data_IF_128620450460
#
_entry.id   IF_128620450460
#
_cell.length_a   1.000
_cell.length_b   1.000
_cell.length_c   1.000
_cell.angle_alpha   90.00
_cell.angle_beta   90.00
_cell.angle_gamma   90.00
#
_symmetry.space_group_name_H-M   'P 1'
#
loop_
_entity.id
_entity.type
_entity.pdbx_description
1 polymer ?
#
# COMPACT_ATOMS: atom_id res chain seq x y z
N UNK A 1 -28.19 -78.94 -7.77
CA UNK A 1 -26.69 -78.58 -7.58
C UNK A 1 -26.80 -77.48 -8.94
N UNK A 2 -27.60 -76.66 -9.28
CA UNK A 2 -28.05 -75.85 -10.38
C UNK A 2 -28.16 -74.30 -9.44
N UNK A 3 -29.12 -74.34 -8.56
CA UNK A 3 -29.74 -73.52 -7.51
C UNK A 3 -28.35 -72.57 -7.28
N UNK A 4 -27.75 -73.09 -6.61
CA UNK A 4 -26.61 -72.34 -6.04
C UNK A 4 -25.61 -71.54 -6.76
N UNK A 5 -25.41 -71.86 -7.52
CA UNK A 5 -24.23 -71.25 -8.82
C UNK A 5 -25.08 -69.68 -9.29
N UNK A 6 -26.34 -69.92 -9.72
CA UNK A 6 -27.26 -68.77 -9.68
C UNK A 6 -27.42 -67.73 -8.85
N UNK A 7 -27.37 -67.88 -7.50
CA UNK A 7 -27.71 -67.17 -6.52
C UNK A 7 -26.06 -66.66 -5.83
N UNK A 8 -25.12 -67.30 -6.40
CA UNK A 8 -23.63 -66.87 -6.10
C UNK A 8 -23.32 -65.52 -7.12
N UNK A 9 -23.78 -65.93 -8.45
CA UNK A 9 -23.72 -65.07 -9.78
C UNK A 9 -24.47 -63.64 -9.40
N UNK A 10 -25.49 -63.83 -8.46
CA UNK A 10 -26.51 -62.48 -8.69
C UNK A 10 -25.97 -61.42 -7.12
N UNK A 11 -25.15 -62.10 -5.93
CA UNK A 11 -24.60 -61.58 -4.94
C UNK A 11 -23.77 -60.86 -5.50
N UNK A 12 -22.50 -61.94 -6.40
CA UNK A 12 -21.42 -60.97 -6.77
C UNK A 12 -21.51 -60.08 -7.78
N UNK A 13 -22.20 -60.26 -8.84
CA UNK A 13 -22.76 -58.86 -9.50
C UNK A 13 -23.27 -57.50 -8.59
N UNK A 14 -24.38 -57.78 -7.43
CA UNK A 14 -24.23 -56.75 -6.78
C UNK A 14 -23.30 -56.02 -5.82
N UNK A 15 -22.79 -56.57 -5.31
CA UNK A 15 -21.39 -56.52 -4.99
C UNK A 15 -20.71 -55.33 -5.76
N UNK A 16 -20.10 -55.85 -7.16
CA UNK A 16 -19.43 -55.21 -8.38
C UNK A 16 -20.48 -54.05 -8.54
N UNK A 17 -21.40 -53.82 -8.46
CA UNK A 17 -22.09 -52.91 -8.38
C UNK A 17 -21.75 -51.86 -7.45
N UNK A 18 -22.18 -51.93 -6.35
CA UNK A 18 -21.99 -50.91 -5.38
C UNK A 18 -20.79 -50.81 -5.22
N UNK A 19 -19.35 -51.53 -5.49
CA UNK A 19 -18.56 -51.03 -5.44
C UNK A 19 -18.03 -50.00 -6.62
N UNK A 20 -18.73 -50.30 -8.07
CA UNK A 20 -18.29 -49.11 -8.58
C UNK A 20 -18.96 -47.89 -8.65
N UNK A 21 -20.35 -48.05 -7.90
CA UNK A 21 -20.82 -46.79 -7.55
C UNK A 21 -20.13 -45.95 -6.35
N UNK A 22 -19.44 -46.68 -5.78
CA UNK A 22 -18.92 -46.21 -4.37
C UNK A 22 -17.15 -45.21 -5.38
N UNK A 23 -16.90 -44.98 -6.12
CA UNK A 23 -15.70 -44.59 -7.12
C UNK A 23 -16.11 -43.77 -7.75
N UNK A 24 -17.11 -43.05 -7.79
CA UNK A 24 -17.88 -41.95 -8.59
C UNK A 24 -17.63 -41.05 -6.90
N UNK A 25 -18.22 -40.58 -6.22
CA UNK A 25 -18.02 -39.63 -5.31
C UNK A 25 -16.68 -39.32 -4.94
N UNK A 26 -16.02 -38.55 -5.89
CA UNK A 26 -14.56 -37.94 -5.53
C UNK A 26 -15.44 -36.77 -5.13
N UNK A 27 -15.12 -36.23 -3.78
CA UNK A 27 -15.27 -35.17 -3.39
C UNK A 27 -14.11 -34.65 -3.67
N UNK A 28 -15.04 -33.39 -4.59
CA UNK A 28 -14.21 -32.36 -4.80
C UNK A 28 -14.67 -31.71 -3.93
N UNK A 29 -12.91 -31.51 -3.05
CA UNK A 29 -13.13 -29.75 -2.01
C UNK A 29 -13.16 -28.85 -3.02
N UNK A 30 -14.51 -28.52 -2.98
CA UNK A 30 -14.53 -27.08 -3.32
C UNK A 30 -13.63 -26.08 -2.43
N UNK A 31 -12.57 -25.64 -2.58
CA UNK A 31 -11.62 -24.67 -2.14
C UNK A 31 -13.00 -23.70 -2.00
N UNK A 32 -13.58 -23.49 -0.62
CA UNK A 32 -14.16 -22.17 -0.61
C UNK A 32 -13.47 -21.08 -1.02
N UNK A 33 -13.66 -20.12 -1.93
CA UNK A 33 -12.97 -19.02 -2.32
C UNK A 33 -13.46 -18.10 -0.88
N UNK A 34 -12.40 -18.31 -0.60
CA UNK A 34 -12.23 -17.13 0.50
C UNK A 34 -12.21 -15.65 -0.18
N UNK A 35 -13.57 -15.17 -0.14
CA UNK A 35 -13.79 -13.97 -0.17
C UNK A 35 -13.29 -12.70 0.19
N UNK A 36 -11.83 -12.83 0.63
CA UNK A 36 -11.02 -12.22 1.53
C UNK A 36 -10.96 -10.75 0.76
N UNK A 37 -11.76 -9.66 1.40
CA UNK A 37 -11.51 -8.30 1.09
C UNK A 37 -10.32 -7.84 1.33
N UNK A 38 -9.87 -7.02 0.36
CA UNK A 38 -8.68 -6.28 0.02
C UNK A 38 -9.04 -5.33 -0.09
N UNK A 39 -7.73 -4.34 0.67
CA UNK A 39 -7.77 -2.95 0.97
C UNK A 39 -6.58 -2.50 -0.44
N UNK A 40 -6.94 -1.83 -1.33
CA UNK A 40 -5.60 -1.50 -1.79
C UNK A 40 -5.47 0.08 -2.08
N UNK A 41 -3.92 0.37 -1.48
CA UNK A 41 -3.32 1.86 -1.56
C UNK A 41 -2.75 1.83 -2.34
N UNK A 42 -2.13 3.38 -2.86
CA UNK A 42 -0.72 3.76 -4.17
C UNK A 42 -0.52 4.77 -3.42
N UNK A 43 0.67 4.84 -2.76
CA UNK A 43 1.41 5.57 -2.18
C UNK A 43 2.79 5.86 -3.14
N UNK A 44 2.36 7.74 -3.39
CA UNK A 44 3.58 8.33 -4.39
C UNK A 44 4.41 9.08 -3.13
N UNK A 45 5.48 9.05 -3.90
CA UNK A 45 6.68 9.56 -2.49
C UNK A 45 7.40 10.27 -3.57
N UNK A 46 7.50 12.44 -3.10
CA UNK A 46 8.64 12.58 -3.87
C UNK A 46 9.80 13.21 -3.15
N UNK A 47 10.95 12.56 -2.83
CA UNK A 47 11.87 12.41 -2.69
C UNK A 47 12.52 14.19 -2.35
N UNK A 48 13.10 14.93 -0.92
CA UNK A 48 13.96 16.06 -0.86
C UNK A 48 14.84 15.37 -1.81
N UNK A 49 15.63 16.87 -2.63
CA UNK A 49 16.47 16.78 -3.21
C UNK A 49 18.14 16.33 -2.57
N UNK A 50 19.26 15.88 -3.37
CA UNK A 50 19.81 15.32 -2.32
C UNK A 50 20.16 13.94 -1.30
N UNK A 51 18.53 13.89 -0.94
CA UNK A 51 18.56 12.19 -0.57
C UNK A 51 18.23 11.09 -1.45
N UNK A 52 19.37 10.38 -0.77
CA UNK A 52 20.09 9.06 -1.55
C UNK A 52 19.66 7.93 -0.81
N UNK A 53 18.62 7.93 0.51
CA UNK A 53 18.63 6.59 0.97
C UNK A 53 17.50 6.07 0.56
N UNK A 54 17.41 4.85 1.15
CA UNK A 54 17.00 3.60 0.68
C UNK A 54 15.48 3.43 1.58
N UNK A 55 14.54 4.67 0.78
CA UNK A 55 13.12 4.37 1.52
C UNK A 55 12.14 3.32 1.06
N UNK A 56 11.57 2.84 2.47
CA UNK A 56 10.55 1.60 1.89
C UNK A 56 9.29 2.42 2.89
N UNK A 57 8.52 1.56 2.90
CA UNK A 57 6.83 1.78 3.39
C UNK A 57 6.53 0.90 4.71
N UNK A 58 6.32 0.99 5.55
CA UNK A 58 5.87 0.41 6.55
C UNK A 58 4.51 0.81 7.18
N UNK A 59 3.59 0.21 6.76
CA UNK A 59 2.20 -0.31 7.02
C UNK A 59 1.27 -0.91 7.74
N UNK A 60 -0.10 -0.66 8.41
CA UNK A 60 -0.87 -1.16 8.98
C UNK A 60 -2.29 -1.13 8.73
N UNK A 61 -3.26 -1.53 9.12
CA UNK A 61 -4.65 -1.71 8.70
C UNK A 61 -4.95 -1.53 10.61
N UNK A 62 -6.02 -1.15 10.42
CA UNK A 62 -6.71 -1.04 12.47
C UNK A 62 -6.48 -2.42 12.67
N UNK A 63 -5.90 -2.38 14.08
CA UNK A 63 -5.86 -2.98 14.65
C UNK A 63 -5.02 -4.35 13.92
N UNK A 64 -4.07 -4.58 13.04
CA UNK A 64 -3.00 -5.47 12.63
C UNK A 64 -1.46 -4.53 12.91
N UNK A 65 -0.96 -5.79 12.66
CA UNK A 65 0.19 -5.60 12.57
C UNK A 65 0.69 -4.99 11.21
N UNK A 66 2.37 -4.36 11.57
CA UNK A 66 2.82 -3.77 10.23
C UNK A 66 3.50 -4.55 9.52
N UNK A 67 3.54 -4.11 8.31
CA UNK A 67 4.19 -4.67 7.41
C UNK A 67 5.11 -3.90 6.52
N UNK A 68 6.13 -4.45 6.32
CA UNK A 68 7.41 -3.58 4.82
C UNK A 68 6.80 -3.83 3.60
N UNK A 69 6.92 -2.75 2.86
CA UNK A 69 6.56 -2.62 1.58
C UNK A 69 7.93 -1.40 0.94
N UNK A 70 8.38 -1.90 -0.81
CA UNK A 70 9.54 -1.33 -1.49
C UNK A 70 8.44 -0.22 -2.16
N UNK A 71 8.97 0.91 -2.49
CA UNK A 71 8.72 1.40 -3.66
C UNK A 71 8.84 0.33 -5.17
N UNK A 72 7.73 0.55 -5.93
CA UNK A 72 7.57 -0.51 -7.19
C UNK A 72 8.34 -0.22 -8.34
N UNK A 73 8.28 1.10 -8.60
CA UNK A 73 8.14 2.21 -9.40
C UNK A 73 8.47 3.37 -9.46
N UNK A 74 9.08 4.69 -10.15
CA UNK A 74 8.81 5.86 -10.45
C UNK A 74 7.60 6.04 -11.60
N UNK A 75 6.85 7.62 -11.33
CA UNK A 75 6.59 8.54 -12.30
C UNK A 75 6.71 10.02 -12.08
N UNK A 76 5.91 10.37 -12.95
CA UNK A 76 6.61 12.04 -12.89
C UNK A 76 6.65 12.64 -11.34
N UNK A 77 5.76 11.97 -10.77
CA UNK A 77 5.86 12.88 -9.40
C UNK A 77 6.86 12.52 -8.18
N UNK A 78 7.12 11.00 -8.76
CA UNK A 78 8.51 10.28 -7.38
C UNK A 78 8.50 8.53 -7.74
N UNK A 79 8.85 8.42 -6.13
CA UNK A 79 8.36 6.97 -6.39
C UNK A 79 6.95 6.31 -5.99
N UNK A 80 6.75 5.75 -6.45
CA UNK A 80 5.56 4.61 -6.11
C UNK A 80 5.14 2.99 -5.75
N UNK A 81 4.21 3.02 -4.35
CA UNK A 81 4.31 1.57 -4.17
C UNK A 81 2.64 1.55 -4.64
N UNK A 82 2.09 0.33 -5.30
CA UNK A 82 0.93 -0.24 -5.13
C UNK A 82 0.92 -1.29 -4.20
N UNK A 83 -0.35 -1.46 -3.44
CA UNK A 83 0.24 -2.25 -2.14
C UNK A 83 -1.30 -2.86 -2.43
N UNK A 84 -1.80 -4.31 -2.15
CA UNK A 84 -2.86 -4.83 -1.56
C UNK A 84 -2.47 -5.27 -0.11
N UNK A 85 -3.38 -4.86 0.71
CA UNK A 85 -3.42 -5.24 2.05
C UNK A 85 -4.89 -6.49 2.46
N UNK A 86 -4.59 -7.68 3.01
CA UNK A 86 -5.97 -8.53 3.26
C UNK A 86 -6.08 -7.81 4.40
N UNK A 87 -7.49 -7.51 3.98
CA UNK A 87 -8.81 -7.28 4.97
C UNK A 87 -9.74 -5.98 4.39
N UNK A 88 -10.60 -5.38 4.97
CA UNK A 88 -11.52 -4.05 4.57
C UNK A 88 -11.11 -3.08 5.42
N UNK A 89 -10.54 -2.01 5.53
CA UNK A 89 -10.00 -1.10 6.35
C UNK A 89 -10.99 0.35 5.95
N UNK A 90 -11.25 1.02 6.62
CA UNK A 90 -11.78 2.34 6.64
C UNK A 90 -10.68 2.98 6.55
N UNK A 91 -9.33 2.71 7.13
CA UNK A 91 -8.49 3.90 7.35
C UNK A 91 -6.39 2.59 7.27
N UNK A 92 -5.56 3.37 6.50
CA UNK A 92 -4.58 2.37 6.87
C UNK A 92 -3.28 3.70 7.16
N UNK A 93 -2.13 3.11 8.60
CA UNK A 93 -1.82 4.00 8.82
C UNK A 93 -0.11 3.60 8.23
N UNK A 94 0.44 4.01 7.76
CA UNK A 94 1.88 4.28 7.27
C UNK A 94 2.76 4.56 7.91
N UNK A 95 4.19 4.61 7.44
CA UNK A 95 5.21 5.37 7.41
C UNK A 95 6.52 4.93 6.86
N UNK A 96 7.05 6.40 6.40
CA UNK A 96 7.96 5.99 5.27
C UNK A 96 9.48 6.31 5.67
N UNK A 97 10.04 5.28 5.64
CA UNK A 97 11.59 4.84 6.91
C UNK A 97 12.64 3.91 5.76
N UNK A 98 13.74 3.93 6.48
CA UNK A 98 14.86 3.12 6.17
C UNK A 98 15.18 1.71 6.96
N UNK A 99 15.54 0.68 6.33
CA UNK A 99 15.18 -0.63 6.75
C UNK A 99 16.04 -0.48 8.31
N UNK A 100 16.94 0.81 8.68
CA UNK A 100 17.20 1.25 10.24
C UNK A 100 15.97 1.80 10.72
N UNK A 101 15.29 2.14 10.50
CA UNK A 101 13.98 2.56 11.17
C UNK A 101 14.35 4.60 11.30
N UNK A 102 15.00 4.91 10.44
CA UNK A 102 14.81 6.27 10.15
C UNK A 102 13.66 6.45 9.10
N UNK A 103 12.76 7.43 9.35
CA UNK A 103 11.90 7.84 9.52
C UNK A 103 12.32 9.02 9.11
N UNK A 104 11.27 9.60 7.27
CA UNK A 104 10.67 10.92 6.95
C UNK A 104 9.26 10.89 7.71
N UNK A 105 9.63 11.80 8.58
CA UNK A 105 8.89 12.46 9.05
C UNK A 105 8.11 11.17 10.48
N UNK A 106 6.33 11.40 11.10
CA UNK A 106 6.14 10.97 11.69
C UNK A 106 4.80 9.72 11.13
N UNK A 107 4.28 8.84 11.94
CA UNK A 107 3.34 7.98 11.51
C UNK A 107 2.26 9.03 10.64
N UNK A 108 1.43 8.45 9.50
CA UNK A 108 0.29 9.13 8.71
C UNK A 108 -0.49 8.23 8.68
N UNK A 109 -1.84 8.51 8.32
CA UNK A 109 -3.18 7.96 8.15
C UNK A 109 -3.62 8.41 6.75
N UNK A 110 -4.19 7.32 6.29
CA UNK A 110 -4.94 6.75 5.08
C UNK A 110 -6.20 7.03 5.28
N UNK A 111 -7.42 7.97 4.92
CA UNK A 111 -8.69 7.96 5.71
C UNK A 111 -9.56 7.80 4.74
N UNK A 112 -9.47 8.35 3.40
CA UNK A 112 -10.10 8.15 2.18
C UNK A 112 -10.12 7.50 1.41
N UNK A 113 -10.42 6.01 2.28
CA UNK A 113 -10.45 4.56 1.36
C UNK A 113 -11.68 4.72 0.88
N UNK A 114 -12.43 4.44 -0.26
CA UNK A 114 -13.60 4.42 -1.01
C UNK A 114 -13.76 2.84 -1.73
N UNK A 115 -14.22 1.74 -1.59
CA UNK A 115 -14.15 0.84 -2.00
C UNK A 115 -13.33 0.14 -2.28
N UNK A 116 -12.72 0.09 -1.17
CA UNK A 116 -11.29 -0.53 -1.03
C UNK A 116 -10.15 -0.39 -1.55
N UNK A 117 -10.25 1.08 -2.08
CA UNK A 117 -9.13 1.63 -2.60
C UNK A 117 -8.99 3.43 -1.89
N UNK A 118 -7.61 3.35 -2.06
CA UNK A 118 -6.94 4.70 -1.55
C UNK A 118 -5.66 5.60 -2.72
N UNK A 119 -5.79 6.72 -2.76
CA UNK A 119 -4.46 7.08 -3.80
C UNK A 119 -3.76 8.05 -2.95
N UNK A 120 -2.90 8.38 -2.55
CA UNK A 120 -2.08 9.60 -2.03
C UNK A 120 -0.61 9.53 -2.07
N UNK A 121 -0.25 11.20 -2.08
CA UNK A 121 0.83 11.79 -2.60
C UNK A 121 1.41 12.80 -1.06
N UNK A 122 2.98 12.07 -1.13
CA UNK A 122 3.53 12.61 0.09
C UNK A 122 4.95 13.27 -0.45
N UNK A 123 5.21 14.31 0.47
CA UNK A 123 6.20 14.96 0.23
C UNK A 123 7.17 14.87 1.30
N UNK A 124 8.35 14.65 0.57
CA UNK A 124 9.27 14.44 1.83
C UNK A 124 9.45 15.59 2.86
N UNK A 125 9.85 15.70 4.25
CA UNK A 125 9.48 16.17 5.10
C UNK A 125 8.03 16.97 5.44
N UNK A 126 7.46 16.15 4.56
CA UNK A 126 5.61 17.13 5.00
C UNK A 126 4.95 15.86 6.13
N UNK A 127 4.18 16.39 6.51
CA UNK A 127 3.44 15.70 7.48
C UNK A 127 1.79 14.95 7.00
N UNK A 128 1.86 15.85 5.88
CA UNK A 128 0.85 15.92 5.05
C UNK A 128 0.26 15.20 4.44
N UNK A 129 -0.84 13.97 4.49
CA UNK A 129 -1.41 13.64 3.07
C UNK A 129 -2.06 14.08 2.68
N UNK A 130 -1.83 13.83 1.01
CA UNK A 130 -2.41 14.49 0.10
C UNK A 130 -2.93 13.56 -0.60
N UNK A 131 -4.71 14.14 -1.09
CA UNK A 131 -5.48 13.10 -1.35
C UNK A 131 -5.53 13.35 -2.93
N UNK A 132 -5.11 14.03 -3.66
CA UNK A 132 -4.72 14.51 -4.76
C UNK A 132 -3.25 14.77 -5.15
N UNK A 133 -2.56 14.71 -5.99
CA UNK A 133 -0.97 15.49 -6.68
C UNK A 133 -1.05 16.76 -6.36
N UNK A 134 0.06 17.04 -5.65
CA UNK A 134 0.14 18.68 -4.64
C UNK A 134 1.06 18.82 -6.08
N UNK A 135 1.65 20.25 -6.15
CA UNK A 135 2.31 20.83 -6.92
C UNK A 135 4.20 20.51 -6.49
N UNK A 136 4.62 19.88 -6.78
CA UNK A 136 6.12 19.94 -6.67
C UNK A 136 6.74 20.95 -6.53
N UNK A 137 6.24 21.59 -7.82
CA UNK A 137 7.38 22.56 -8.12
C UNK A 137 7.68 23.49 -6.52
N UNK A 138 9.06 24.28 -6.50
CA UNK A 138 8.84 24.68 -5.94
C UNK A 138 8.33 26.67 -5.66
N UNK A 139 7.78 26.80 -4.62
CA UNK A 139 6.61 28.18 -4.97
C UNK A 139 7.19 28.70 -3.51
N UNK A 140 6.68 29.80 -3.27
CA UNK A 140 7.24 30.65 -1.97
C UNK A 140 5.76 30.83 -1.56
N UNK A 141 5.05 30.68 -0.28
CA UNK A 141 3.54 30.98 -0.16
C UNK A 141 3.38 31.81 1.19
N UNK A 142 5.00 31.77 1.57
CA UNK A 142 5.28 33.43 2.21
C UNK A 142 6.49 33.55 2.57
N UNK A 143 6.70 35.11 2.99
CA UNK A 143 7.80 35.58 3.27
C UNK A 143 7.79 36.92 4.48
N UNK A 144 8.31 36.66 5.50
CA UNK A 144 7.90 37.77 6.54
C UNK A 144 9.57 38.39 7.46
N UNK A 145 9.66 39.61 7.24
CA UNK A 145 11.27 40.29 7.67
C UNK A 145 10.76 39.95 9.33
N UNK A 146 11.74 39.21 10.15
CA UNK A 146 11.33 38.56 11.65
C UNK A 146 12.32 39.95 12.02
N UNK A 147 13.46 40.14 11.81
CA UNK A 147 14.36 41.12 12.26
C UNK A 147 15.23 41.92 11.06
N UNK A 148 15.71 42.40 11.50
CA UNK A 148 16.97 43.68 10.38
C UNK A 148 17.49 42.71 9.30
N UNK A 149 18.18 41.44 9.65
CA UNK A 149 18.89 40.90 9.17
C UNK A 149 18.26 39.43 8.71
N UNK A 150 17.04 39.24 8.97
CA UNK A 150 16.31 38.21 8.76
C UNK A 150 15.26 38.17 8.45
N UNK A 151 15.08 37.29 7.62
CA UNK A 151 14.03 36.77 6.69
C UNK A 151 13.77 35.57 6.80
N UNK A 152 12.61 34.88 7.05
CA UNK A 152 11.85 33.56 7.06
C UNK A 152 10.98 33.53 5.61
N UNK A 153 11.55 32.53 4.96
CA UNK A 153 10.27 32.04 3.42
C UNK A 153 9.93 30.66 4.04
N UNK A 154 8.53 31.17 3.75
CA UNK A 154 8.06 29.15 3.82
C UNK A 154 7.56 28.89 2.09
N UNK A 155 7.82 27.95 1.67
CA UNK A 155 7.55 27.28 0.91
C UNK A 155 6.65 25.85 0.65
N UNK A 156 6.45 25.80 -0.31
CA UNK A 156 5.01 24.61 -0.62
C UNK A 156 5.71 23.15 -0.15
N UNK A 157 7.00 23.14 -0.67
CA UNK A 157 7.59 22.10 -0.66
C UNK A 157 8.69 21.84 0.16
N UNK A 158 9.62 21.47 0.86
CA UNK A 158 10.71 21.18 1.52
C UNK A 158 11.98 21.06 0.59
N UNK A 159 12.59 22.11 0.98
CA UNK A 159 13.99 22.55 -0.21
C UNK A 159 15.04 22.76 0.10
N UNK A 160 16.33 22.47 -0.44
CA UNK A 160 17.47 22.47 0.38
C UNK A 160 18.10 23.58 -0.70
N UNK A 161 18.63 24.14 0.19
CA UNK A 161 19.50 25.58 -0.15
C UNK A 161 21.04 24.82 0.16
N UNK A 162 22.00 24.49 -1.42
CA UNK A 162 23.08 25.18 -2.02
C UNK A 162 23.80 25.87 -1.87
N UNK A 163 23.55 26.86 -1.72
CA UNK A 163 23.92 28.15 -2.48
C UNK A 163 22.78 29.07 -3.41
N UNK A 164 22.02 29.61 -2.96
CA UNK A 164 21.19 30.36 -3.71
C UNK A 164 21.15 31.76 -3.33
N UNK A 165 21.53 32.92 -4.68
CA UNK A 165 21.65 34.15 -4.44
C UNK A 165 19.80 34.62 -4.36
N UNK A 166 19.31 35.12 -3.36
CA UNK A 166 18.01 35.93 -3.23
C UNK A 166 18.14 37.29 -3.53
N UNK A 167 17.02 37.42 -4.59
CA UNK A 167 17.61 39.21 -4.87
C UNK A 167 16.00 39.68 -4.90
N UNK A 168 15.91 40.71 -3.44
CA UNK A 168 14.63 41.29 -3.35
C UNK A 168 14.74 42.61 -4.42
N UNK A 169 13.49 42.75 -4.97
CA UNK A 169 13.41 43.94 -5.70
C UNK A 169 12.58 44.69 -4.79
N UNK A 170 13.12 46.13 -4.99
CA UNK A 170 11.69 46.87 -4.07
C UNK A 170 11.64 47.12 -2.73
N UNK A 171 12.75 47.26 -2.15
CA UNK A 171 12.66 47.73 -0.48
C UNK A 171 13.40 49.56 -1.15
N UNK A 172 12.36 50.16 -1.12
CA UNK A 172 13.27 51.54 -0.94
C UNK A 172 12.90 52.22 0.35
#
# INVERSE_FOLDING_TARGET
>A
MQMTKRLINKSVLLLTIIVMLSSVFSFQSVKAVSNSKITEVIVHYKEQLGNTKDWNLWLWGENANGTSYEFTGEDEFGKYAKINIDGDYNRVGFIIRTNEWEKDGGDRWIENIKDGRAEVWILSGDEKVYNAKPSSDLSIQKATIDSFNEITVTTNVPFHIKEQKIEIEGIK
#
